data_IF_474478557537
#
_entry.id   IF_474478557537
#
_cell.length_a   1.000
_cell.length_b   1.000
_cell.length_c   1.000
_cell.angle_alpha   90.00
_cell.angle_beta   90.00
_cell.angle_gamma   90.00
#
_symmetry.space_group_name_H-M   'P 1'
#
loop_
_entity.id
_entity.type
_entity.pdbx_description
1 polymer ?
#
# COMPACT_ATOMS: atom_id res chain seq x y z
N UNK A 1 14.08 -19.13 -1.81
CA UNK A 1 13.80 -20.70 -0.98
C UNK A 1 11.75 -20.46 -0.22
N UNK A 2 11.50 -21.58 -1.18
CA UNK A 2 10.09 -21.68 -0.83
C UNK A 2 9.86 -22.30 0.84
N UNK A 3 9.00 -21.71 0.95
CA UNK A 3 8.07 -22.35 2.49
C UNK A 3 7.43 -23.42 1.81
N UNK A 4 7.89 -24.61 2.55
CA UNK A 4 7.40 -26.07 1.99
C UNK A 4 6.06 -26.42 2.84
N UNK A 5 4.86 -26.15 2.42
CA UNK A 5 3.61 -26.61 3.51
C UNK A 5 3.76 -27.98 3.69
N UNK A 6 3.56 -28.48 4.91
CA UNK A 6 3.33 -29.90 4.85
C UNK A 6 1.97 -29.71 5.44
N UNK A 7 1.03 -30.82 4.60
CA UNK A 7 -0.38 -31.15 5.22
C UNK A 7 -0.61 -32.17 5.85
N UNK A 8 -0.21 -32.46 7.29
CA UNK A 8 -0.27 -33.72 8.01
C UNK A 8 -1.98 -33.96 8.26
N UNK A 9 -2.01 -35.51 7.92
CA UNK A 9 -3.06 -35.87 8.03
C UNK A 9 -3.55 -37.28 9.55
N UNK A 10 -3.64 -37.04 10.95
CA UNK A 10 -3.34 -37.53 11.81
C UNK A 10 -2.07 -38.14 12.59
N UNK A 11 -2.80 -38.01 13.84
CA UNK A 11 -1.99 -38.08 14.99
C UNK A 11 -0.94 -37.41 15.17
N UNK A 12 -0.52 -36.62 16.26
CA UNK A 12 0.66 -35.76 16.58
C UNK A 12 1.86 -36.67 17.35
N UNK A 13 2.89 -36.94 16.33
CA UNK A 13 4.01 -37.22 17.26
C UNK A 13 4.91 -36.15 17.14
N UNK A 14 5.46 -34.76 17.87
CA UNK A 14 5.83 -33.86 17.98
C UNK A 14 7.65 -34.52 17.79
N UNK A 15 8.66 -34.26 16.89
CA UNK A 15 9.91 -33.83 16.79
C UNK A 15 10.57 -33.14 16.28
N UNK A 16 11.06 -32.44 16.86
CA UNK A 16 11.43 -30.18 16.80
C UNK A 16 12.90 -30.24 16.50
N UNK A 17 13.22 -29.96 15.10
CA UNK A 17 14.80 -29.38 14.84
C UNK A 17 14.19 -27.77 14.91
N UNK A 18 15.45 -27.00 15.67
CA UNK A 18 15.24 -25.70 16.14
C UNK A 18 16.15 -25.00 14.82
N UNK A 19 15.23 -24.17 14.66
CA UNK A 19 15.93 -23.10 13.20
C UNK A 19 14.79 -21.66 13.10
N UNK A 20 14.91 -20.11 12.95
CA UNK A 20 14.43 -19.25 13.09
C UNK A 20 13.71 -19.14 11.55
N UNK A 21 12.44 -20.27 11.27
CA UNK A 21 11.63 -19.97 9.86
C UNK A 21 10.36 -18.98 11.12
N UNK A 22 9.43 -18.30 10.29
CA UNK A 22 8.51 -17.83 10.40
C UNK A 22 7.48 -19.20 10.48
N UNK A 23 6.80 -19.48 11.27
CA UNK A 23 5.34 -20.42 11.42
C UNK A 23 4.34 -19.83 10.91
N UNK A 24 3.56 -20.53 10.20
CA UNK A 24 2.31 -20.31 10.10
C UNK A 24 1.21 -21.63 10.19
N UNK A 25 0.89 -21.17 10.93
CA UNK A 25 -0.26 -22.46 11.91
C UNK A 25 -1.72 -22.04 11.44
N UNK A 26 -1.76 -23.21 10.60
CA UNK A 26 -3.48 -23.34 9.99
C UNK A 26 -4.38 -24.41 10.87
N UNK A 27 -5.18 -23.58 11.41
CA UNK A 27 -6.50 -25.31 12.63
C UNK A 27 -7.45 -24.98 11.65
N UNK A 28 -7.54 -26.35 11.27
CA UNK A 28 -8.76 -26.59 10.51
C UNK A 28 -9.90 -27.26 11.67
N UNK A 29 -10.63 -27.06 11.28
CA UNK A 29 -12.72 -27.94 12.69
C UNK A 29 -13.19 -28.06 11.50
N UNK A 30 -13.77 -29.27 11.91
CA UNK A 30 -14.96 -30.29 10.85
C UNK A 30 -15.88 -30.38 11.92
N UNK A 31 -16.85 -29.26 12.08
CA UNK A 31 -17.77 -29.44 13.01
C UNK A 31 -18.96 -28.40 13.19
N UNK A 32 -20.47 -28.28 12.51
CA UNK A 32 -21.71 -27.25 12.36
C UNK A 32 -21.92 -27.63 13.99
N UNK A 33 -21.36 -27.71 15.19
CA UNK A 33 -21.91 -27.44 16.38
C UNK A 33 -21.26 -26.68 17.31
N UNK A 34 -21.97 -25.77 17.50
CA UNK A 34 -21.97 -24.65 18.70
C UNK A 34 -20.56 -25.38 19.94
N UNK A 35 -21.18 -26.69 20.41
CA UNK A 35 -20.26 -27.11 21.47
C UNK A 35 -18.77 -27.18 21.07
N UNK A 36 -18.62 -27.72 19.92
CA UNK A 36 -17.45 -27.74 19.30
C UNK A 36 -16.39 -26.84 18.54
N UNK A 37 -18.00 -26.39 18.45
CA UNK A 37 -17.01 -24.53 17.96
C UNK A 37 -16.11 -24.18 19.16
N UNK A 38 -16.95 -23.92 20.19
CA UNK A 38 -16.24 -23.50 21.66
C UNK A 38 -15.59 -24.62 22.30
N UNK A 39 -15.19 -25.80 21.80
CA UNK A 39 -14.42 -27.20 22.09
C UNK A 39 -13.21 -26.36 21.41
N UNK A 40 -13.37 -26.44 20.62
CA UNK A 40 -11.83 -25.67 19.33
C UNK A 40 -11.27 -24.73 19.74
N UNK A 41 -12.14 -23.68 19.82
CA UNK A 41 -11.31 -22.58 20.15
C UNK A 41 -11.06 -22.50 21.58
N UNK A 42 -11.55 -23.34 22.26
CA UNK A 42 -10.28 -23.98 24.04
C UNK A 42 -9.76 -24.26 23.72
N UNK A 43 -9.71 -25.03 22.68
CA UNK A 43 -8.33 -26.26 22.42
C UNK A 43 -7.19 -25.44 21.40
N UNK A 44 -7.96 -24.36 20.59
CA UNK A 44 -6.52 -23.10 19.63
C UNK A 44 -6.55 -22.22 20.67
N UNK A 45 -7.21 -21.56 22.05
CA UNK A 45 -6.74 -21.19 23.00
C UNK A 45 -5.26 -21.66 23.84
N UNK A 46 -5.62 -22.99 24.13
CA UNK A 46 -4.61 -23.90 24.94
C UNK A 46 -3.42 -24.22 24.17
N UNK A 47 -3.82 -24.48 22.69
CA UNK A 47 -2.65 -24.74 21.77
C UNK A 47 -1.79 -23.32 22.03
N UNK A 48 -2.35 -22.29 21.80
CA UNK A 48 -1.82 -20.81 21.92
C UNK A 48 -1.16 -20.79 22.82
N UNK A 49 -1.71 -20.83 23.60
CA UNK A 49 -0.84 -20.75 25.28
C UNK A 49 0.23 -21.95 25.55
N UNK A 50 0.37 -22.71 25.21
CA UNK A 50 0.98 -23.99 25.19
C UNK A 50 2.67 -23.74 24.70
N UNK A 51 1.96 -23.19 23.26
CA UNK A 51 2.93 -22.92 22.06
C UNK A 51 3.90 -21.09 22.68
N UNK A 52 2.72 -20.40 23.23
CA UNK A 52 3.48 -18.94 23.70
C UNK A 52 3.79 -19.35 25.21
N UNK A 53 4.09 -20.19 25.87
CA UNK A 53 4.63 -21.11 26.79
C UNK A 53 5.50 -21.72 26.64
N UNK A 54 5.98 -22.90 25.55
CA UNK A 54 6.77 -23.66 25.29
C UNK A 54 7.70 -22.53 24.02
N UNK A 55 7.43 -21.53 23.54
CA UNK A 55 7.99 -20.57 22.79
C UNK A 55 8.09 -19.60 23.66
N UNK A 56 9.26 -18.98 24.35
CA UNK A 56 8.99 -18.25 24.75
C UNK A 56 9.18 -16.80 24.59
N UNK A 57 8.62 -16.47 23.45
CA UNK A 57 8.68 -15.66 22.43
C UNK A 57 7.56 -15.79 21.69
N UNK A 58 6.09 -15.69 21.92
CA UNK A 58 5.03 -16.11 20.84
C UNK A 58 3.83 -15.10 22.16
N UNK A 59 2.81 -14.98 21.28
CA UNK A 59 1.53 -14.12 21.81
C UNK A 59 0.41 -14.45 20.70
N UNK A 60 -0.93 -14.47 21.19
CA UNK A 60 -1.76 -14.62 20.76
C UNK A 60 -2.98 -13.59 21.09
N UNK A 61 -3.85 -13.08 20.10
CA UNK A 61 -4.92 -12.87 20.02
C UNK A 61 -6.01 -13.05 19.12
N UNK A 62 -6.89 -12.93 19.32
CA UNK A 62 -8.30 -13.43 18.35
C UNK A 62 -9.15 -12.39 17.81
N UNK A 63 -9.27 -12.11 16.43
CA UNK A 63 -10.77 -11.41 15.50
C UNK A 63 -11.65 -12.58 15.13
N UNK A 64 -12.76 -11.91 15.04
CA UNK A 64 -13.66 -12.72 14.66
C UNK A 64 -14.52 -12.09 13.29
N UNK A 65 -14.39 -11.91 12.27
CA UNK A 65 -15.23 -11.37 11.32
C UNK A 65 -17.07 -12.45 11.74
N UNK A 66 -17.75 -11.75 11.26
CA UNK A 66 -19.36 -12.24 11.17
C UNK A 66 -20.36 -11.95 9.68
N UNK A 67 -20.37 -12.80 9.35
CA UNK A 67 -21.48 -13.13 8.32
C UNK A 67 -22.66 -13.48 9.28
N UNK A 68 -22.80 -14.56 10.12
CA UNK A 68 -23.69 -14.79 10.99
C UNK A 68 -23.28 -15.79 12.29
N UNK A 69 -23.58 -14.95 13.46
CA UNK A 69 -23.26 -15.67 14.50
C UNK A 69 -22.55 -14.79 15.62
N UNK A 70 -23.29 -14.58 16.66
CA UNK A 70 -22.84 -14.07 18.28
C UNK A 70 -21.24 -14.03 18.17
N UNK A 71 -20.62 -12.95 18.24
CA UNK A 71 -19.30 -12.28 19.28
C UNK A 71 -19.36 -12.33 20.67
N UNK A 72 -19.03 -12.58 21.34
CA UNK A 72 -19.11 -12.60 22.98
C UNK A 72 -17.98 -11.64 23.00
N UNK A 73 -18.58 -10.50 23.70
CA UNK A 73 -17.71 -9.30 24.17
C UNK A 73 -17.70 -9.19 26.15
N UNK A 74 -17.04 -10.06 27.00
CA UNK A 74 -17.24 -9.85 28.46
C UNK A 74 -16.48 -8.50 29.12
N UNK A 75 -17.07 -7.59 29.28
CA UNK A 75 -16.21 -6.64 30.32
C UNK A 75 -17.63 -5.72 30.81
N UNK A 76 -17.78 -6.30 32.01
CA UNK A 76 -18.99 -5.92 33.31
C UNK A 76 -19.22 -4.51 33.20
N UNK A 77 -20.30 -4.02 32.42
CA UNK A 77 -21.22 -3.45 33.08
C UNK A 77 -22.82 -2.94 32.51
N UNK A 78 -24.01 -3.21 32.76
CA UNK A 78 -25.07 -2.68 31.57
C UNK A 78 -25.82 -1.47 31.70
N UNK A 79 -25.16 -0.83 30.51
CA UNK A 79 -26.15 0.46 29.64
C UNK A 79 -26.56 -0.04 27.97
N UNK A 80 -27.70 0.35 28.20
CA UNK A 80 -29.00 0.09 27.41
C UNK A 80 -28.29 0.52 26.23
N UNK A 81 -29.02 -0.03 25.51
CA UNK A 81 -28.92 0.08 23.50
C UNK A 81 -29.54 1.35 23.10
N UNK A 82 -29.11 2.32 21.99
CA UNK A 82 -29.65 2.16 20.71
C UNK A 82 -28.78 1.90 19.65
N UNK A 83 -29.39 0.82 18.57
CA UNK A 83 -28.86 0.77 17.56
C UNK A 83 -28.22 1.72 16.62
N UNK A 84 -26.99 2.03 16.84
CA UNK A 84 -26.16 2.05 15.21
C UNK A 84 -24.38 2.07 16.14
N UNK A 85 -24.14 0.65 15.41
CA UNK A 85 -22.34 0.23 15.19
C UNK A 85 -22.25 0.39 14.30
N UNK A 86 -20.98 1.85 14.01
CA UNK A 86 -20.10 1.55 12.85
C UNK A 86 -18.94 1.47 14.00
N UNK A 87 -18.40 -0.30 13.26
CA UNK A 87 -17.32 -1.07 13.36
C UNK A 87 -16.66 0.14 13.14
N UNK A 88 -15.45 0.51 13.73
CA UNK A 88 -14.49 1.36 13.94
C UNK A 88 -13.02 0.36 14.17
N UNK A 89 -11.99 0.87 13.20
CA UNK A 89 -10.78 0.26 13.41
C UNK A 89 -9.97 0.94 14.77
N UNK A 90 -10.71 1.91 15.17
CA UNK A 90 -10.22 1.87 16.59
C UNK A 90 -10.10 1.41 17.42
N UNK A 91 -10.90 -0.08 17.95
CA UNK A 91 -11.02 -1.16 18.59
C UNK A 91 -9.69 -1.85 19.05
N UNK A 92 -9.34 -1.86 17.74
CA UNK A 92 -7.83 -1.99 17.76
C UNK A 92 -6.61 -1.17 18.87
N UNK A 93 -6.51 -0.91 19.52
CA UNK A 93 -5.28 -0.29 20.20
C UNK A 93 -5.16 -0.78 20.94
N UNK A 94 -4.08 -1.81 20.94
CA UNK A 94 -3.02 -2.83 21.86
C UNK A 94 -3.76 -3.58 23.46
N UNK A 95 -3.56 -4.46 23.17
CA UNK A 95 -3.66 -5.39 24.50
C UNK A 95 -2.53 -4.99 24.90
N UNK A 96 -2.12 -3.92 25.80
CA UNK A 96 -1.25 -3.92 26.31
C UNK A 96 -0.75 -4.95 28.23
N UNK A 97 -0.17 -6.18 27.25
CA UNK A 97 -0.41 -6.86 28.80
C UNK A 97 0.53 -6.14 29.60
N UNK A 98 0.07 -6.21 31.59
CA UNK A 98 1.25 -5.67 31.96
C UNK A 98 2.17 -6.04 32.30
N UNK A 99 2.49 -7.43 31.82
CA UNK A 99 4.35 -8.21 31.54
C UNK A 99 4.52 -8.14 30.25
N UNK A 100 5.63 -7.92 30.28
CA UNK A 100 6.31 -7.29 29.15
C UNK A 100 7.08 -8.73 28.60
N UNK A 101 6.46 -9.18 28.01
CA UNK A 101 7.49 -10.38 26.89
C UNK A 101 7.82 -10.28 25.71
N UNK A 102 8.86 -8.91 26.28
CA UNK A 102 9.55 -8.34 24.78
C UNK A 102 11.27 -8.18 25.43
N UNK A 103 11.86 -8.61 25.42
CA UNK A 103 13.28 -8.57 26.07
C UNK A 103 14.03 -7.17 26.54
N UNK A 104 14.56 -6.94 27.89
CA UNK A 104 15.80 -5.75 28.35
C UNK A 104 16.91 -4.89 26.97
N UNK A 105 16.47 -4.66 26.71
CA UNK A 105 16.93 -3.66 25.99
C UNK A 105 16.30 -2.76 24.69
N UNK A 106 15.23 -3.18 24.14
CA UNK A 106 14.46 -2.05 23.51
C UNK A 106 13.36 -1.29 23.99
N UNK A 107 13.87 0.40 24.75
CA UNK A 107 13.43 1.26 25.37
C UNK A 107 11.96 1.59 24.36
N UNK A 108 11.94 1.34 23.52
CA UNK A 108 11.10 2.40 22.53
C UNK A 108 9.93 1.09 21.52
N UNK A 109 8.75 0.48 22.41
CA UNK A 109 7.94 0.16 21.27
C UNK A 109 6.94 -1.36 22.16
N UNK A 110 5.86 -1.03 22.13
CA UNK A 110 4.68 -2.46 22.55
C UNK A 110 4.84 -3.19 21.23
N UNK A 111 5.21 -4.67 21.24
CA UNK A 111 5.09 -5.79 20.44
C UNK A 111 3.44 -5.61 19.99
N UNK A 112 3.41 -5.58 18.74
CA UNK A 112 2.04 -5.45 18.06
C UNK A 112 1.64 -6.49 17.43
N UNK A 113 0.70 -7.49 17.33
CA UNK A 113 0.12 -8.48 16.65
C UNK A 113 -1.23 -8.51 15.65
N UNK A 114 -1.37 -8.83 14.28
CA UNK A 114 -2.21 -8.24 13.44
C UNK A 114 -2.96 -9.70 13.11
N UNK A 115 -3.95 -10.16 13.01
CA UNK A 115 -4.67 -11.07 12.71
C UNK A 115 -5.48 -10.77 11.41
N UNK A 116 -5.49 -11.63 10.18
CA UNK A 116 -6.14 -11.70 9.27
C UNK A 116 -7.17 -12.63 9.54
N UNK A 117 -8.89 -12.65 9.01
CA UNK A 117 -9.52 -13.32 8.92
C UNK A 117 -9.51 -14.07 7.46
N UNK A 118 -9.44 -15.45 7.40
CA UNK A 118 -9.15 -16.72 6.50
C UNK A 118 -10.53 -16.28 5.40
N UNK A 119 -10.69 -16.65 4.37
CA UNK A 119 -12.17 -16.93 3.28
C UNK A 119 -13.56 -18.03 4.38
N UNK A 120 -12.88 -18.68 5.17
CA UNK A 120 -14.05 -19.38 5.68
C UNK A 120 -13.60 -19.35 7.38
N UNK A 121 -14.60 -18.78 8.58
CA UNK A 121 -13.64 -18.39 9.51
C UNK A 121 -14.35 -19.59 10.59
N UNK A 122 -15.02 -20.56 9.69
CA UNK A 122 -15.25 -21.89 10.33
C UNK A 122 -14.61 -23.00 10.54
N UNK A 123 -13.51 -22.39 9.95
CA UNK A 123 -11.71 -23.34 9.75
C UNK A 123 -10.99 -23.23 9.71
N UNK A 124 -10.64 -21.44 9.10
CA UNK A 124 -9.27 -21.02 9.50
C UNK A 124 -9.14 -19.77 10.05
N UNK A 125 -8.08 -19.55 10.62
CA UNK A 125 -7.57 -18.10 11.37
C UNK A 125 -5.54 -17.82 10.66
N UNK A 126 -5.89 -16.62 10.02
CA UNK A 126 -4.19 -15.95 10.08
C UNK A 126 -3.56 -15.34 10.94
N UNK A 127 -2.43 -15.62 11.46
CA UNK A 127 -2.12 -15.14 12.96
C UNK A 127 -0.44 -14.23 11.78
N UNK A 128 -0.83 -13.52 11.64
CA UNK A 128 0.95 -12.30 11.33
C UNK A 128 1.46 -11.56 12.19
N UNK A 129 2.49 -12.86 13.22
CA UNK A 129 3.28 -12.03 14.03
C UNK A 129 4.68 -11.15 13.63
N UNK A 130 4.56 -9.98 13.38
CA UNK A 130 5.72 -9.23 12.71
C UNK A 130 6.71 -9.22 13.09
N UNK A 131 8.03 -10.25 12.46
CA UNK A 131 9.33 -10.41 12.78
C UNK A 131 9.91 -8.70 12.59
N UNK A 132 11.21 -8.90 13.56
CA UNK A 132 12.01 -7.34 13.48
C UNK A 132 12.11 -6.88 11.78
N UNK A 133 11.27 -6.12 11.26
CA UNK A 133 11.52 -6.03 10.02
C UNK A 133 12.46 -4.40 9.92
N UNK A 134 13.57 -4.39 9.99
CA UNK A 134 14.06 -3.62 9.66
C UNK A 134 14.09 -3.01 8.17
N UNK A 135 13.04 -2.80 7.01
CA UNK A 135 13.65 -2.27 5.58
C UNK A 135 14.58 -0.83 5.71
N UNK A 136 15.54 -1.15 4.69
CA UNK A 136 16.13 0.07 4.55
C UNK A 136 16.15 0.49 2.91
N UNK A 137 14.77 1.65 3.06
CA UNK A 137 14.45 2.31 1.99
C UNK A 137 15.43 3.54 1.65
N UNK A 138 16.00 3.99 0.05
CA UNK A 138 16.63 4.74 -0.31
C UNK A 138 16.13 5.24 -1.07
N UNK A 139 15.95 6.42 -1.24
CA UNK A 139 15.45 7.46 -2.60
C UNK A 139 16.22 8.47 -3.04
N UNK A 140 16.77 8.63 -3.88
CA UNK A 140 17.73 9.70 -4.55
C UNK A 140 17.04 10.51 -5.94
N UNK A 141 17.08 11.58 -5.96
CA UNK A 141 16.68 12.48 -6.65
C UNK A 141 18.13 12.71 -8.06
N UNK A 142 17.85 12.58 -9.47
CA UNK A 142 18.61 12.75 -10.60
C UNK A 142 18.14 13.38 -11.30
N UNK A 143 18.83 14.52 -11.75
CA UNK A 143 18.86 15.34 -12.67
C UNK A 143 19.20 16.03 -13.33
N UNK A 144 18.79 17.11 -14.24
CA UNK A 144 19.40 16.69 -15.95
C UNK A 144 19.61 15.69 -16.94
N UNK A 145 18.76 15.02 -16.58
CA UNK A 145 18.41 13.68 -17.38
C UNK A 145 17.99 14.61 -19.00
N UNK A 146 18.63 13.72 -20.38
CA UNK A 146 17.97 14.76 -21.41
C UNK A 146 16.82 13.57 -21.50
N UNK A 147 15.79 14.64 -21.93
CA UNK A 147 14.36 13.99 -22.31
C UNK A 147 14.36 13.46 -23.63
N UNK A 148 13.39 12.31 -23.54
CA UNK A 148 13.53 10.99 -24.58
C UNK A 148 14.62 10.30 -24.80
N UNK A 149 15.39 10.48 -23.78
CA UNK A 149 16.82 9.65 -23.73
C UNK A 149 16.60 8.17 -22.94
N UNK A 150 17.22 7.22 -23.23
CA UNK A 150 17.41 6.05 -22.21
C UNK A 150 18.86 6.31 -21.49
N UNK A 151 18.20 6.19 -20.03
CA UNK A 151 18.97 6.02 -19.01
C UNK A 151 19.71 4.58 -18.38
N UNK A 152 20.61 4.25 -18.53
CA UNK A 152 21.34 3.22 -17.65
C UNK A 152 21.91 3.44 -16.16
N UNK A 153 21.16 2.67 -15.42
CA UNK A 153 22.42 2.81 -13.80
C UNK A 153 22.06 1.51 -13.21
N UNK A 154 22.94 1.68 -12.30
CA UNK A 154 23.33 0.30 -11.50
C UNK A 154 23.18 0.70 -9.84
N UNK A 155 23.08 -0.35 -9.01
CA UNK A 155 22.90 -0.10 -7.46
C UNK A 155 24.97 -0.16 -6.97
N UNK A 156 24.89 0.78 -5.98
CA UNK A 156 25.86 0.16 -5.41
C UNK A 156 25.75 -0.11 -3.62
N UNK A 157 26.00 -0.70 -3.36
CA UNK A 157 26.39 -0.92 -1.68
C UNK A 157 27.57 -1.28 -1.15
N UNK A 158 27.92 -0.27 -0.69
CA UNK A 158 29.53 -0.76 0.52
C UNK A 158 31.04 -0.82 -0.91
N UNK A 159 30.64 0.40 -2.05
CA UNK A 159 31.60 0.45 -3.51
C UNK A 159 30.84 -1.03 -4.03
N UNK A 160 30.22 -1.63 -3.73
CA UNK A 160 30.26 -2.56 -4.69
C UNK A 160 28.97 -2.53 -5.12
N UNK A 161 28.78 -3.45 -6.95
CA UNK A 161 27.51 -3.37 -7.80
C UNK A 161 26.64 -4.44 -6.97
N UNK A 162 25.45 -4.26 -6.56
CA UNK A 162 24.51 -4.81 -5.99
C UNK A 162 23.25 -5.52 -7.04
N UNK A 163 23.25 -4.40 -7.86
CA UNK A 163 22.12 -5.39 -9.27
C UNK A 163 22.78 -5.05 -10.41
N UNK A 164 22.07 -5.85 -10.90
CA UNK A 164 22.13 -6.03 -12.50
C UNK A 164 21.91 -4.92 -13.39
N UNK A 165 22.47 -3.94 -14.28
CA UNK A 165 22.05 -2.70 -15.23
C UNK A 165 20.30 -2.81 -15.51
N UNK A 166 20.09 -1.87 -15.00
CA UNK A 166 18.67 -1.28 -15.28
C UNK A 166 18.82 0.00 -15.97
N UNK A 167 17.52 -0.02 -16.81
CA UNK A 167 17.50 0.94 -17.23
C UNK A 167 15.76 1.32 -18.05
N UNK A 168 15.74 2.69 -17.69
CA UNK A 168 14.46 3.54 -18.18
C UNK A 168 14.18 3.95 -19.21
N UNK A 169 13.17 4.71 -19.77
CA UNK A 169 13.37 6.45 -20.67
C UNK A 169 12.96 7.67 -19.98
N UNK A 170 13.29 8.59 -20.31
CA UNK A 170 13.07 9.98 -19.70
C UNK A 170 11.61 10.51 -20.85
N UNK A 171 10.57 10.60 -20.31
CA UNK A 171 9.60 11.39 -20.99
C UNK A 171 10.07 12.59 -22.27
N UNK A 172 9.81 12.43 -23.58
CA UNK A 172 10.50 13.18 -24.48
C UNK A 172 9.86 14.74 -24.64
N UNK A 173 10.26 15.68 -24.72
CA UNK A 173 9.81 17.00 -24.83
C UNK A 173 8.69 17.31 -25.79
N UNK A 174 8.96 16.53 -27.29
CA UNK A 174 7.86 16.71 -27.94
C UNK A 174 7.37 15.17 -28.16
N UNK A 175 6.44 15.19 -29.41
CA UNK A 175 6.06 13.79 -29.78
C UNK A 175 4.81 13.24 -28.96
N UNK A 176 4.67 12.38 -29.36
CA UNK A 176 3.87 11.35 -28.18
C UNK A 176 4.15 10.59 -27.61
N UNK A 177 3.46 10.96 -26.00
CA UNK A 177 3.77 10.28 -25.05
C UNK A 177 2.85 9.42 -24.72
N UNK A 178 2.84 8.11 -24.57
CA UNK A 178 2.19 6.86 -24.23
C UNK A 178 2.17 6.44 -22.48
N UNK A 179 1.28 6.75 -21.99
CA UNK A 179 1.17 6.34 -20.25
C UNK A 179 0.43 5.50 -20.23
N UNK A 180 0.05 4.14 -19.37
CA UNK A 180 -0.79 3.51 -18.55
C UNK A 180 -1.48 4.12 -17.46
N UNK A 181 -2.80 3.69 -17.84
CA UNK A 181 -3.06 4.68 -15.99
C UNK A 181 -4.29 3.42 -15.89
N UNK A 182 -4.86 3.31 -14.25
CA UNK A 182 -5.60 2.31 -13.56
C UNK A 182 -5.50 2.34 -12.71
N UNK A 183 -5.28 1.41 -11.79
CA UNK A 183 -5.69 1.37 -9.92
C UNK A 183 -6.29 0.29 -9.45
N UNK A 184 -5.94 0.13 -8.09
CA UNK A 184 -6.78 -1.30 -7.55
C UNK A 184 -6.15 -2.71 -7.91
N UNK A 185 -5.08 -2.27 -7.86
CA UNK A 185 -4.11 -3.55 -8.62
C UNK A 185 -3.76 -4.90 -8.27
N UNK A 186 -3.18 -4.66 -7.15
CA UNK A 186 -3.28 -5.18 -6.16
C UNK A 186 -1.79 -6.19 -6.06
N UNK A 187 -1.42 -7.28 -4.97
CA UNK A 187 0.02 -8.33 -5.00
C UNK A 187 -0.12 -9.48 -5.55
N UNK A 188 -1.78 -9.39 -6.18
CA UNK A 188 -2.51 -10.94 -6.51
C UNK A 188 -1.73 -11.17 -7.77
N UNK A 189 -1.71 -12.42 -8.30
CA UNK A 189 -1.64 -13.11 -9.94
C UNK A 189 -2.84 -12.42 -10.70
N UNK A 190 -3.74 -12.29 -10.99
CA UNK A 190 -4.47 -11.73 -11.42
C UNK A 190 -4.07 -10.00 -11.45
N UNK A 191 -3.71 -9.44 -10.70
CA UNK A 191 -3.59 -8.03 -10.65
C UNK A 191 -1.65 -7.61 -11.67
N UNK A 192 -1.06 -8.82 -11.48
CA UNK A 192 -0.03 -9.66 -12.24
C UNK A 192 0.03 -9.71 -13.70
N UNK A 193 -1.30 -10.47 -13.90
CA UNK A 193 -1.46 -10.86 -15.08
C UNK A 193 -1.74 -9.52 -15.90
N UNK A 194 -3.19 -8.62 -15.35
CA UNK A 194 -3.30 -7.44 -15.72
C UNK A 194 -2.03 -6.28 -16.13
N UNK A 195 -1.20 -6.30 -15.18
CA UNK A 195 0.18 -5.11 -15.19
C UNK A 195 1.02 -5.59 -15.83
N UNK A 196 1.03 -6.82 -16.53
CA UNK A 196 1.71 -7.54 -17.59
C UNK A 196 1.29 -7.10 -19.07
N UNK A 197 -0.23 -6.83 -19.11
CA UNK A 197 -0.28 -6.32 -20.66
C UNK A 197 0.09 -5.29 -20.93
N UNK A 198 0.30 -4.04 -19.61
CA UNK A 198 0.74 -2.61 -19.67
C UNK A 198 2.29 -2.36 -20.93
N UNK A 199 3.03 -3.50 -20.80
CA UNK A 199 4.50 -3.47 -21.18
C UNK A 199 4.13 -3.66 -23.00
N UNK A 200 2.91 -4.24 -23.54
CA UNK A 200 2.95 -4.51 -24.90
C UNK A 200 2.28 -3.04 -25.92
N UNK A 201 1.95 -1.70 -24.73
CA UNK A 201 1.87 -0.56 -25.30
C UNK A 201 2.92 0.21 -25.11
N UNK A 202 3.85 0.13 -24.89
CA UNK A 202 5.25 1.01 -24.45
C UNK A 202 4.86 2.14 -24.12
N UNK A 203 4.59 1.88 -23.16
CA UNK A 203 4.63 3.09 -22.04
C UNK A 203 5.58 3.61 -21.61
N UNK A 204 5.81 5.29 -21.54
CA UNK A 204 7.17 6.15 -20.61
C UNK A 204 6.65 5.92 -19.15
N UNK A 205 5.55 6.10 -18.21
CA UNK A 205 5.26 5.63 -17.31
C UNK A 205 3.94 5.33 -16.94
N UNK A 206 3.32 4.46 -15.98
CA UNK A 206 2.45 3.76 -15.42
C UNK A 206 2.14 4.64 -14.03
N UNK A 207 0.67 5.25 -14.04
CA UNK A 207 -0.15 5.84 -12.78
C UNK A 207 -1.08 5.02 -12.50
N UNK A 208 -0.90 4.80 -10.94
CA UNK A 208 -2.01 4.37 -10.08
C UNK A 208 -2.36 5.17 -9.47
N UNK A 209 -4.10 5.15 -9.70
CA UNK A 209 -5.02 5.76 -9.03
C UNK A 209 -5.68 5.36 -7.53
N UNK A 210 -4.63 4.71 -6.49
CA UNK A 210 -4.92 4.19 -5.60
C UNK A 210 -4.95 3.27 -5.71
N UNK A 211 -5.21 2.50 -4.29
CA UNK A 211 -5.06 1.16 -3.57
C UNK A 211 -4.11 0.26 -4.87
N UNK A 212 -3.14 0.55 -4.46
CA UNK A 212 -1.91 0.02 -5.24
C UNK A 212 -1.46 -1.35 -4.56
N UNK A 213 -0.98 -1.57 -3.61
CA UNK A 213 -0.77 -2.90 -3.12
C UNK A 213 -1.41 -4.14 -2.40
N UNK A 214 -2.70 -3.01 -1.47
CA UNK A 214 -3.78 -3.62 -1.01
C UNK A 214 -3.16 -3.90 0.40
N UNK A 215 -1.99 -3.35 1.13
CA UNK A 215 -1.19 -3.56 2.46
C UNK A 215 -1.95 -3.15 3.42
N UNK A 216 -3.02 -2.06 3.44
CA UNK A 216 -3.86 -1.66 4.35
C UNK A 216 -2.88 -0.98 5.59
N UNK A 217 -2.09 0.07 5.08
CA UNK A 217 -1.41 0.76 5.45
C UNK A 217 -0.48 -0.45 6.96
N UNK A 218 -0.53 -1.50 6.89
CA UNK A 218 -0.22 -2.38 8.34
C UNK A 218 0.94 -2.45 8.08
N UNK A 219 1.99 -2.10 8.85
CA UNK A 219 3.60 -2.13 9.11
C UNK A 219 3.69 -3.51 8.89
N UNK A 220 2.91 -4.54 9.38
CA UNK A 220 3.29 -6.06 9.70
C UNK A 220 3.07 -6.87 7.34
N UNK A 221 2.09 -6.45 7.62
CA UNK A 221 1.72 -6.39 5.85
C UNK A 221 3.00 -5.91 4.91
N UNK A 222 3.74 -5.13 5.25
CA UNK A 222 5.09 -4.50 4.13
C UNK A 222 5.35 -5.46 3.25
N UNK A 223 5.20 -6.30 3.38
CA UNK A 223 6.17 -7.40 2.22
C UNK A 223 4.79 -7.94 1.32
N UNK A 224 3.82 -6.73 1.29
CA UNK A 224 3.20 -6.71 0.11
C UNK A 224 3.30 -6.33 -0.89
N UNK A 225 3.99 -4.92 -0.29
CA UNK A 225 4.65 -4.07 -1.15
C UNK A 225 5.82 -4.74 -2.38
N UNK A 226 6.55 -5.29 -1.32
CA UNK A 226 7.72 -6.22 -1.91
C UNK A 226 7.62 -7.14 -2.67
N UNK A 227 6.31 -7.54 -2.99
CA UNK A 227 5.43 -8.59 -4.07
C UNK A 227 5.25 -7.80 -5.11
N UNK A 228 4.70 -6.94 -4.67
CA UNK A 228 3.60 -6.04 -5.55
C UNK A 228 4.99 -5.35 -6.58
N UNK A 229 6.19 -5.03 -6.28
CA UNK A 229 7.42 -4.11 -6.36
C UNK A 229 8.24 -5.19 -7.38
N UNK A 230 8.41 -6.38 -6.85
CA UNK A 230 8.91 -7.32 -7.61
C UNK A 230 8.52 -8.11 -9.08
N UNK A 231 6.88 -7.74 -8.46
CA UNK A 231 5.96 -8.22 -10.16
C UNK A 231 6.40 -7.13 -10.87
N UNK A 232 6.67 -5.58 -10.49
CA UNK A 232 7.13 -4.84 -11.34
C UNK A 232 7.66 -4.76 -12.20
N UNK A 233 9.17 -4.81 -10.66
CA UNK A 233 10.31 -5.43 -11.95
C UNK A 233 11.03 -5.99 -12.99
N UNK A 234 9.77 -7.40 -13.24
CA UNK A 234 9.73 -8.14 -14.14
C UNK A 234 8.59 -7.54 -15.32
N UNK A 235 8.12 -6.30 -14.80
CA UNK A 235 7.30 -5.92 -16.57
C UNK A 235 8.29 -4.51 -17.10
N UNK A 236 8.88 -5.02 -18.47
CA UNK A 236 9.76 -4.40 -19.19
C UNK A 236 9.16 -4.25 -20.65
N UNK A 237 9.43 -3.29 -21.12
CA UNK A 237 9.11 -2.81 -22.33
C UNK A 237 10.14 -3.19 -23.24
N UNK A 238 9.90 -3.92 -24.28
CA UNK A 238 11.46 -4.56 -25.16
C UNK A 238 11.32 -3.32 -25.96
N UNK A 239 12.90 -3.09 -26.35
CA UNK A 239 12.96 -2.17 -27.75
C UNK A 239 12.38 -2.62 -28.82
N UNK A 240 12.03 -1.52 -29.73
CA UNK A 240 10.73 -1.97 -30.83
C UNK A 240 11.74 -2.52 -32.23
N UNK A 241 12.82 -1.60 -31.86
CA UNK A 241 14.26 -2.12 -32.84
C UNK A 241 15.45 -2.92 -32.20
N UNK A 242 14.93 -4.30 -33.02
CA UNK A 242 15.75 -5.28 -32.57
C UNK A 242 16.78 -5.65 -33.94
N UNK A 243 16.44 -4.60 -34.82
CA UNK A 243 17.15 -4.78 -36.36
C UNK A 243 18.84 -4.43 -36.37
N UNK A 244 18.86 -3.21 -35.27
CA UNK A 244 20.54 -2.97 -35.24
C UNK A 244 21.43 -4.16 -34.19
N UNK A 245 22.64 -4.25 -34.58
CA UNK A 245 23.53 -5.19 -33.70
C UNK A 245 23.16 -4.81 -32.18
N UNK A 246 22.30 -4.53 -31.46
CA UNK A 246 22.36 -4.01 -30.52
C UNK A 246 22.18 -6.30 -29.72
N UNK A 247 23.51 -6.17 -29.36
CA UNK A 247 23.67 -7.58 -28.18
C UNK A 247 22.80 -8.50 -27.85
N UNK A 248 23.15 -9.82 -27.79
CA UNK A 248 21.98 -11.00 -27.56
C UNK A 248 21.95 -10.57 -26.04
N UNK A 249 22.32 -9.52 -25.51
CA UNK A 249 22.16 -8.75 -23.62
C UNK A 249 21.62 -7.81 -23.29
N UNK A 250 20.53 -7.83 -24.50
CA UNK A 250 19.52 -6.85 -24.39
C UNK A 250 18.27 -6.97 -24.11
N UNK A 251 18.47 -8.18 -23.47
CA UNK A 251 16.92 -9.11 -23.02
C UNK A 251 16.29 -8.09 -21.92
N UNK A 252 17.15 -7.14 -21.24
CA UNK A 252 16.48 -6.29 -20.35
C UNK A 252 15.27 -5.56 -20.13
N UNK A 253 15.15 -5.24 -21.59
CA UNK A 253 14.42 -3.83 -21.74
C UNK A 253 13.89 -2.40 -21.10
N UNK A 254 13.31 -2.10 -21.12
CA UNK A 254 13.10 -0.74 -20.50
C UNK A 254 12.00 -0.93 -19.54
N UNK A 255 12.90 -0.57 -17.86
CA UNK A 255 11.99 -0.28 -16.91
C UNK A 255 10.70 0.69 -17.50
N UNK A 256 9.31 0.23 -16.29
CA UNK A 256 8.24 1.48 -16.85
C UNK A 256 8.37 2.12 -15.64
N UNK A 257 8.94 3.61 -15.41
CA UNK A 257 8.74 4.45 -13.92
C UNK A 257 7.02 4.82 -13.79
N UNK A 258 6.83 4.74 -12.76
CA UNK A 258 5.40 4.46 -11.64
C UNK A 258 5.13 5.88 -11.03
N UNK A 259 4.14 5.99 -10.90
CA UNK A 259 3.35 7.65 -10.42
C UNK A 259 2.57 6.61 -9.95
N UNK A 260 2.18 7.05 -8.39
CA UNK A 260 1.05 7.09 -7.21
C UNK A 260 0.25 7.82 -7.16
N UNK A 261 -0.92 7.35 -7.09
CA UNK A 261 -2.01 8.21 -5.99
C UNK A 261 -2.71 7.50 -4.56
N UNK A 262 -3.00 8.53 -3.36
CA UNK A 262 -3.44 7.52 -2.18
C UNK A 262 -4.97 6.89 -2.63
N UNK A 263 -4.88 5.63 -2.41
CA UNK A 263 -6.44 4.93 -2.15
C UNK A 263 -6.59 5.07 -0.67
N UNK A 264 -7.98 3.86 -0.54
CA UNK A 264 -8.11 4.14 0.89
C UNK A 264 -7.40 2.97 1.53
N UNK A 265 -7.17 1.40 0.73
CA UNK A 265 -5.93 0.61 1.43
C UNK A 265 -4.64 0.92 1.41
N UNK A 266 -4.26 1.92 0.26
CA UNK A 266 -2.72 2.77 0.90
C UNK A 266 -2.77 3.66 1.99
N UNK A 267 -3.73 3.56 2.66
CA UNK A 267 -3.55 4.68 3.93
C UNK A 267 -4.44 4.05 5.35
N UNK A 268 -4.72 2.87 4.60
CA UNK A 268 -5.50 1.90 6.09
C UNK A 268 -6.93 2.31 6.52
N UNK A 269 -7.63 3.16 5.85
CA UNK A 269 -8.82 3.64 6.13
C UNK A 269 -9.95 2.88 5.02
N UNK A 270 -10.99 2.75 5.70
CA UNK A 270 -12.17 2.53 4.77
C UNK A 270 -12.57 3.12 3.81
N UNK A 271 -13.37 2.75 2.48
CA UNK A 271 -13.93 3.54 2.22
C UNK A 271 -14.67 4.82 2.31
N UNK A 272 -14.55 5.16 3.93
CA UNK A 272 -15.40 6.73 4.39
C UNK A 272 -13.75 7.45 4.86
N UNK A 273 -13.61 8.31 4.83
CA UNK A 273 -12.36 9.26 4.93
C UNK A 273 -12.53 8.89 6.82
N UNK A 274 -11.10 9.02 7.20
CA UNK A 274 -11.16 8.81 8.98
C UNK A 274 -11.48 10.27 9.44
N UNK A 275 -12.22 10.11 10.39
CA UNK A 275 -12.39 11.40 11.10
C UNK A 275 -10.55 12.13 11.49
N UNK A 276 -10.11 11.45 11.60
CA UNK A 276 -8.56 11.22 12.18
C UNK A 276 -7.94 11.27 10.68
N UNK A 277 -7.82 12.20 10.04
CA UNK A 277 -6.59 12.30 9.15
C UNK A 277 -5.26 12.32 9.60
N UNK A 278 -4.54 11.87 9.01
CA UNK A 278 -2.88 12.18 8.72
C UNK A 278 -2.15 13.14 8.43
N UNK A 279 -1.73 14.24 9.84
CA UNK A 279 -1.21 15.35 9.56
C UNK A 279 0.55 15.01 9.99
N UNK A 280 0.97 15.47 8.61
CA UNK A 280 2.38 15.65 8.58
C UNK A 280 3.28 16.50 9.83
N UNK A 281 2.28 17.05 10.11
CA UNK A 281 3.41 18.14 11.58
C UNK A 281 2.90 16.59 13.15
N UNK A 282 2.22 15.64 12.76
CA UNK A 282 2.08 14.51 13.71
C UNK A 282 3.47 13.56 13.91
N UNK A 283 3.60 13.58 12.59
CA UNK A 283 4.58 12.77 12.31
C UNK A 283 5.47 12.45 13.05
N UNK A 284 5.99 11.01 13.52
CA UNK A 284 7.40 10.97 14.32
C UNK A 284 7.82 8.92 14.12
N UNK A 285 8.80 9.55 12.96
CA UNK A 285 9.87 8.02 12.48
C UNK A 285 10.20 7.73 13.99
N UNK A 286 10.04 8.07 14.77
CA UNK A 286 10.89 7.20 16.18
C UNK A 286 9.76 6.35 17.08
N UNK A 287 8.14 7.00 16.68
CA UNK A 287 7.38 6.65 17.25
C UNK A 287 6.35 5.48 16.28
N UNK A 288 6.13 4.10 16.17
CA UNK A 288 5.90 3.51 15.47
C UNK A 288 4.14 3.90 14.95
N UNK A 289 3.08 4.54 16.15
CA UNK A 289 1.76 4.50 16.22
C UNK A 289 2.22 6.25 15.20
N UNK A 290 2.87 7.24 15.35
CA UNK A 290 2.81 8.16 14.51
C UNK A 290 3.71 8.12 13.23
N UNK A 291 4.13 6.98 12.92
CA UNK A 291 4.52 6.72 11.50
C UNK A 291 3.11 6.98 10.62
N UNK A 292 3.83 7.68 9.33
CA UNK A 292 3.12 7.93 7.82
C UNK A 292 2.94 6.13 7.85
N UNK A 293 1.31 6.53 6.71
CA UNK A 293 1.51 5.00 5.80
C UNK A 293 2.64 4.71 5.54
N UNK A 294 2.72 3.24 5.21
CA UNK A 294 3.89 2.03 4.51
C UNK A 294 4.50 3.32 3.41
N UNK A 295 3.35 3.37 2.16
CA UNK A 295 3.12 4.12 1.05
C UNK A 295 4.43 5.27 0.87
N UNK A 296 4.18 6.25 2.01
CA UNK A 296 5.11 7.13 2.28
C UNK A 296 6.71 7.06 3.00
N UNK A 297 6.87 5.91 2.49
CA UNK A 297 8.45 5.19 2.95
C UNK A 297 8.79 4.61 1.81
N UNK A 298 7.76 4.31 1.14
CA UNK A 298 8.38 3.57 0.29
C UNK A 298 8.79 4.55 -1.27
N UNK A 299 7.99 5.43 -1.21
CA UNK A 299 7.72 6.49 -2.61
C UNK A 299 8.09 7.79 -1.72
N UNK A 300 9.14 8.66 -2.53
CA UNK A 300 9.08 10.17 -3.21
C UNK A 300 8.57 10.80 -4.10
N UNK A 301 7.86 11.14 -4.78
CA UNK A 301 7.28 11.63 -5.59
C UNK A 301 7.45 13.20 -6.10
N UNK A 302 7.88 13.98 -5.13
CA UNK A 302 8.27 15.18 -4.87
C UNK A 302 9.98 15.62 -4.79
N UNK A 303 10.42 16.65 -4.87
CA UNK A 303 11.49 17.12 -4.51
C UNK A 303 11.84 18.64 -4.53
N UNK A 304 12.26 18.76 -3.47
CA UNK A 304 12.14 20.65 -2.68
C UNK A 304 13.59 20.80 -2.73
N UNK A 305 13.68 22.03 -2.97
CA UNK A 305 15.33 22.34 -2.98
C UNK A 305 16.49 21.50 -3.46
N UNK A 306 15.94 20.28 -4.78
CA UNK A 306 16.75 19.77 -4.94
C UNK A 306 17.08 18.62 -4.23
N UNK A 307 16.70 18.16 -3.19
CA UNK A 307 16.42 17.30 -2.29
C UNK A 307 14.93 16.80 -2.01
N UNK A 308 15.23 15.70 -1.86
CA UNK A 308 14.20 14.27 -1.66
C UNK A 308 13.50 14.67 -0.08
N UNK A 309 12.49 14.64 0.13
CA UNK A 309 11.75 15.18 1.16
C UNK A 309 12.13 14.14 2.19
N UNK A 310 12.00 13.93 3.42
CA UNK A 310 11.83 13.19 4.42
C UNK A 310 10.28 12.61 4.76
N UNK A 311 10.10 11.47 4.91
CA UNK A 311 8.75 10.75 5.22
C UNK A 311 7.80 11.50 5.46
N UNK A 312 8.09 12.23 6.34
CA UNK A 312 6.85 13.50 7.64
C UNK A 312 6.99 13.69 6.28
N UNK A 313 7.65 14.77 5.65
CA UNK A 313 7.20 16.05 4.88
C UNK A 313 6.54 15.54 3.38
N UNK A 314 6.65 13.83 2.95
CA UNK A 314 5.97 13.75 1.40
C UNK A 314 4.36 14.12 1.18
N UNK A 315 4.04 14.92 0.27
CA UNK A 315 2.77 15.14 0.17
C UNK A 315 1.93 13.86 -0.34
N UNK A 316 0.43 13.82 0.08
CA UNK A 316 -0.14 13.20 -0.65
C UNK A 316 -0.56 13.16 -2.20
N UNK A 317 -0.37 14.29 -2.71
CA UNK A 317 -0.67 15.48 -4.03
C UNK A 317 0.67 15.97 -4.68
N UNK A 318 0.91 15.30 -5.57
CA UNK A 318 1.95 15.32 -6.38
C UNK A 318 1.73 15.60 -7.85
N UNK A 319 2.91 16.72 -9.14
CA UNK A 319 2.29 17.10 -10.11
C UNK A 319 3.78 16.91 -10.93
N UNK A 320 3.37 16.21 -12.25
CA UNK A 320 4.12 15.36 -13.00
C UNK A 320 4.06 16.51 -14.39
N UNK A 321 4.90 16.48 -15.45
CA UNK A 321 5.20 16.93 -16.36
C UNK A 321 5.58 16.03 -18.23
N UNK A 322 4.57 15.95 -18.15
CA UNK A 322 4.51 15.14 -19.98
C UNK A 322 4.51 15.87 -21.00
N UNK A 323 5.84 15.98 -21.22
CA UNK A 323 6.48 16.72 -22.43
C UNK A 323 5.81 18.02 -22.70
N UNK A 324 5.79 19.14 -23.56
CA UNK A 324 5.69 20.43 -23.20
C UNK A 324 4.19 20.48 -23.14
N UNK A 325 3.30 19.37 -23.14
CA UNK A 325 1.70 19.97 -23.36
C UNK A 325 0.96 19.57 -22.59
N UNK A 326 1.07 18.02 -21.53
CA UNK A 326 0.41 18.07 -20.03
C UNK A 326 1.09 18.37 -18.73
N UNK A 327 0.19 18.49 -18.28
CA UNK A 327 0.57 18.59 -16.50
C UNK A 327 -0.51 17.41 -15.90
N UNK A 328 0.16 16.25 -15.23
CA UNK A 328 -0.56 15.13 -14.55
C UNK A 328 -0.58 15.66 -13.24
N UNK A 329 -1.85 16.05 -12.59
CA UNK A 329 -2.12 16.01 -11.36
C UNK A 329 -2.48 14.49 -10.45
N UNK A 330 -1.47 14.05 -9.92
CA UNK A 330 -1.61 13.02 -8.90
C UNK A 330 -2.57 13.32 -7.86
N UNK A 331 -3.78 12.87 -7.46
CA UNK A 331 -4.31 13.39 -6.31
C UNK A 331 -5.10 13.07 -5.23
N UNK A 332 -4.81 13.47 -3.80
CA UNK A 332 -6.07 12.49 -2.43
C UNK A 332 -6.89 12.99 -2.79
N UNK A 333 -7.92 12.02 -3.06
CA UNK A 333 -9.30 11.71 -2.94
C UNK A 333 -10.26 12.13 -1.70
N UNK A 334 -9.78 13.16 -0.65
CA UNK A 334 -10.01 13.51 0.84
C UNK A 334 -9.86 12.04 1.46
N UNK A 335 -8.88 10.82 1.43
CA UNK A 335 -8.40 9.85 2.20
C UNK A 335 -7.20 10.93 3.35
N UNK A 336 -6.21 10.94 2.71
CA UNK A 336 -5.34 11.67 3.65
C UNK A 336 -5.36 12.84 4.09
N UNK A 337 -5.61 13.72 3.12
CA UNK A 337 -6.26 15.30 3.21
C UNK A 337 -7.70 15.75 3.18
N UNK A 338 -8.14 16.49 3.41
CA UNK A 338 -9.27 17.08 3.20
C UNK A 338 -9.03 17.67 2.05
N UNK A 339 -10.63 17.41 0.92
CA UNK A 339 -11.04 17.84 -0.09
C UNK A 339 -10.22 19.19 -0.66
N UNK A 340 -10.83 20.09 0.11
CA UNK A 340 -10.12 21.75 0.19
C UNK A 340 -8.84 21.95 0.12
N UNK A 341 -7.97 21.33 0.73
CA UNK A 341 -6.38 20.99 0.97
C UNK A 341 -5.86 21.19 -0.39
N UNK A 342 -6.47 20.07 -1.17
CA UNK A 342 -6.00 19.61 -2.64
C UNK A 342 -6.19 20.64 -3.71
N UNK A 343 -7.49 21.31 -3.23
CA UNK A 343 -8.13 22.29 -4.06
C UNK A 343 -7.01 23.80 -3.95
N UNK A 344 -6.90 23.68 -2.84
CA UNK A 344 -5.64 24.79 -2.51
C UNK A 344 -4.24 24.55 -2.60
N UNK A 345 -3.66 23.55 -2.84
CA UNK A 345 -2.56 23.23 -3.27
C UNK A 345 -2.46 23.67 -4.42
N UNK A 346 -3.26 23.27 -5.67
CA UNK A 346 -3.36 23.30 -7.23
C UNK A 346 -2.54 24.57 -7.17
N UNK A 347 -2.87 25.45 -6.78
CA UNK A 347 -2.75 27.13 -7.74
C UNK A 347 -1.11 27.20 -6.88
N UNK A 348 -0.87 26.52 -5.95
CA UNK A 348 0.30 26.89 -5.71
C UNK A 348 1.20 26.01 -6.82
N UNK A 349 1.17 24.40 -6.72
CA UNK A 349 1.85 23.28 -7.43
C UNK A 349 2.03 24.33 -8.83
N UNK A 350 1.01 24.81 -9.04
CA UNK A 350 0.92 25.33 -10.65
C UNK A 350 1.79 26.52 -10.58
N UNK A 351 1.58 27.21 -10.08
CA UNK A 351 2.86 28.59 -9.51
C UNK A 351 4.21 28.24 -9.32
N UNK A 352 4.53 27.19 -8.67
CA UNK A 352 5.88 26.69 -8.94
C UNK A 352 6.36 25.86 -10.01
N UNK A 353 5.96 25.38 -10.59
CA UNK A 353 5.55 24.76 -11.85
C UNK A 353 6.03 25.83 -13.31
N UNK A 354 5.32 27.26 -12.81
CA UNK A 354 5.51 28.68 -13.55
C UNK A 354 7.01 28.81 -14.18
N UNK A 355 7.85 28.21 -13.67
CA UNK A 355 9.20 28.46 -14.59
C UNK A 355 8.97 27.82 -15.97
N UNK A 356 8.35 27.00 -16.37
CA UNK A 356 7.80 26.14 -17.62
C UNK A 356 7.27 26.76 -18.87
N UNK A 357 8.14 27.90 -19.55
CA UNK A 357 7.74 27.88 -21.21
C UNK A 357 8.04 27.26 -22.26
N UNK A 358 7.43 27.16 -22.95
CA UNK A 358 5.83 27.51 -23.14
C UNK A 358 4.46 26.87 -21.84
N UNK A 359 3.68 27.11 -21.08
CA UNK A 359 3.12 26.20 -19.92
C UNK A 359 2.35 25.38 -20.75
N UNK A 360 2.30 24.08 -19.99
CA UNK A 360 1.42 23.26 -20.74
C UNK A 360 -0.09 23.43 -20.80
N UNK A 361 -0.58 23.13 -21.79
CA UNK A 361 -2.38 23.42 -22.23
C UNK A 361 -3.30 22.51 -21.65
N UNK A 362 -2.48 21.38 -21.32
CA UNK A 362 -3.44 20.41 -20.99
C UNK A 362 -3.22 19.78 -19.84
N UNK A 363 -4.45 19.52 -18.44
CA UNK A 363 -4.22 19.13 -17.61
C UNK A 363 -4.95 18.22 -17.30
N UNK A 364 -4.04 16.54 -16.58
CA UNK A 364 -4.84 15.36 -16.96
C UNK A 364 -4.92 15.37 -14.45
N UNK A 365 -5.60 14.94 -14.57
CA UNK A 365 -6.10 14.66 -13.10
C UNK A 365 -5.92 12.91 -12.57
N UNK A 366 -5.68 12.14 -11.79
CA UNK A 366 -5.65 11.20 -11.41
C UNK A 366 -5.77 11.20 -9.77
N UNK A 367 -7.06 10.51 -9.40
CA UNK A 367 -7.07 10.06 -8.23
C UNK A 367 -7.92 8.70 -7.89
N UNK A 368 -7.84 8.24 -7.08
CA UNK A 368 -8.75 7.42 -6.53
C UNK A 368 -10.40 7.26 -6.34
N UNK A 369 -11.04 7.90 -5.54
CA UNK A 369 -12.75 8.08 -5.73
C UNK A 369 -13.00 8.97 -6.84
N UNK A 370 -14.24 8.00 -7.27
CA UNK A 370 -14.22 8.49 -8.56
C UNK A 370 -15.50 9.67 -8.17
N UNK A 371 -15.37 10.69 -8.61
CA UNK A 371 -16.25 11.65 -8.80
C UNK A 371 -17.70 11.43 -9.28
N UNK A 372 -17.94 10.76 -10.42
CA UNK A 372 -19.21 10.33 -10.52
C UNK A 372 -19.26 8.94 -10.98
N UNK A 373 -19.62 8.31 -9.92
CA UNK A 373 -19.21 6.66 -9.64
C UNK A 373 -20.48 5.89 -10.53
N UNK A 374 -20.61 4.55 -11.32
CA UNK A 374 -21.21 4.04 -12.12
C UNK A 374 -22.15 3.17 -10.92
N UNK A 375 -21.37 3.14 -9.82
CA UNK A 375 -22.04 2.29 -8.92
C UNK A 375 -23.00 2.55 -7.81
N UNK A 376 -23.85 2.26 -7.36
CA UNK A 376 -24.80 3.17 -6.20
C UNK A 376 -24.52 2.71 -4.85
N UNK A 377 -23.44 1.87 -4.41
CA UNK A 377 -22.99 2.55 -2.81
C UNK A 377 -22.91 3.66 -1.89
N UNK A 378 -24.12 3.89 -1.29
CA UNK A 378 -24.10 5.01 -0.32
C UNK A 378 -22.89 5.26 0.15
N UNK A 379 -21.76 5.09 0.53
CA UNK A 379 -20.50 5.62 0.99
C UNK A 379 -19.90 6.20 -0.10
N UNK A 380 -19.42 5.65 -1.46
CA UNK A 380 -18.74 5.97 -2.25
C UNK A 380 -19.93 7.18 -2.51
N UNK A 381 -20.87 7.57 -3.10
CA UNK A 381 -21.54 8.44 -3.49
C UNK A 381 -21.50 9.94 -2.36
N UNK A 382 -21.32 9.34 -0.74
CA UNK A 382 -21.26 10.60 0.22
C UNK A 382 -20.26 11.53 -0.23
N UNK A 383 -18.94 10.49 -0.54
CA UNK A 383 -17.21 10.81 -0.69
C UNK A 383 -17.52 11.64 -1.92
N UNK A 384 -17.93 10.92 -2.70
CA UNK A 384 -17.89 11.83 -4.51
C UNK A 384 -18.47 12.57 -4.42
N UNK A 385 -19.54 12.91 -3.43
CA UNK A 385 -20.51 14.45 -3.24
C UNK A 385 -19.58 15.12 -2.55
N UNK A 386 -18.71 14.92 -1.68
CA UNK A 386 -17.72 16.09 -1.07
C UNK A 386 -17.04 16.54 -2.12
N UNK A 387 -16.43 15.68 -2.91
CA UNK A 387 -15.04 16.05 -3.69
C UNK A 387 -15.97 17.18 -5.06
N UNK A 388 -17.00 17.16 -5.25
CA UNK A 388 -17.56 17.30 -6.37
C UNK A 388 -18.32 18.82 -5.66
N UNK A 389 -18.53 19.01 -5.26
CA UNK A 389 -19.07 20.36 -3.75
C UNK A 389 -17.71 20.98 -3.80
N UNK A 390 -16.50 20.85 -3.35
CA UNK A 390 -15.09 21.17 -3.47
C UNK A 390 -14.54 21.55 -5.03
N UNK A 391 -14.04 20.28 -5.63
CA UNK A 391 -13.23 20.53 -6.97
C UNK A 391 -14.02 20.66 -7.97
N UNK A 392 -15.53 20.97 -8.48
CA UNK A 392 -16.06 20.84 -9.51
C UNK A 392 -15.97 22.60 -9.54
N UNK A 393 -16.29 23.37 -8.11
CA UNK A 393 -15.95 24.38 -8.00
C UNK A 393 -14.41 25.42 -8.57
N UNK A 394 -13.43 24.82 -7.61
CA UNK A 394 -12.05 24.88 -7.35
C UNK A 394 -11.27 24.99 -8.52
N UNK A 395 -11.24 23.66 -8.70
CA UNK A 395 -10.25 23.17 -9.77
C UNK A 395 -10.70 22.08 -11.15
N UNK A 396 -12.29 22.10 -11.14
CA UNK A 396 -12.35 21.61 -12.80
C UNK A 396 -13.00 22.38 -13.48
N UNK A 397 -13.42 23.75 -13.08
CA UNK A 397 -13.59 24.96 -13.76
C UNK A 397 -12.54 25.71 -14.35
N UNK A 398 -11.49 25.67 -13.69
CA UNK A 398 -9.94 25.53 -13.54
C UNK A 398 -10.09 25.75 -15.33
N UNK A 399 -8.84 24.08 -15.41
CA UNK A 399 -8.76 24.24 -16.86
C UNK A 399 -8.27 22.70 -16.88
N UNK A 400 -9.16 21.69 -16.19
CA UNK A 400 -8.52 19.90 -16.52
C UNK A 400 -9.55 19.59 -17.47
N UNK A 401 -8.59 18.66 -18.23
CA UNK A 401 -9.49 18.53 -19.95
C UNK A 401 -9.32 17.10 -19.61
N UNK A 402 -9.24 15.94 -18.65
CA UNK A 402 -9.25 15.01 -18.52
C UNK A 402 -9.20 14.43 -16.81
N UNK A 403 -9.97 13.67 -16.45
CA UNK A 403 -10.34 13.26 -15.36
C UNK A 403 -9.88 11.42 -15.76
N UNK A 404 -9.07 11.17 -14.88
CA UNK A 404 -9.47 9.66 -14.61
C UNK A 404 -8.95 9.03 -13.09
N UNK A 405 -10.13 8.16 -12.82
CA UNK A 405 -10.26 7.64 -11.47
C UNK A 405 -10.49 6.28 -11.35
N UNK A 406 -10.32 5.70 -10.21
CA UNK A 406 -10.44 4.44 -9.94
C UNK A 406 -11.38 4.03 -9.03
N UNK A 407 -11.73 2.79 -8.61
CA UNK A 407 -12.10 2.34 -6.88
C UNK A 407 -13.50 1.72 -7.10
#
# INVERSE_FOLDING_TARGET
QLPTMWTYHGQVYLSMLIGALPIMVTLKFNSDSFVHILRSFLIALLIAGVMSYGLQRSCISIFATIDHGVGVVLAGTPVAWPSNYQWSTRLTRALTFSHRPCEPGSVDGPCQIYLTAANNLSSEIIINVPGDYSRDVHAAFVDGLTPGAVVEFWILADDKIVSDVRRFRTVPLSGQVTIAVGGDAGANDLGQRVSEQVAKYDPYAAVFAGDVSYDNSLIGCACIWDKFLSNWDKIRVKPKDTSSSASLNDSQGYMIPLIFTTGNHDLGVNAQPSRQRYDSHDCDMSVMRKLRPLYFGYFAFEVHDGEVPEICRRSNNHLHVLGHTTFLWALDSDYGEPAQSTADWIPVAYYRAGGLEPRPRRHMAVYHMPMYPGLSSPGIWAQSTRLREVWERDLFAKSVSIIIDSH
#
